data_IF_639955400348
#
_entry.id   IF_639955400348
#
_cell.length_a   1.000
_cell.length_b   1.000
_cell.length_c   1.000
_cell.angle_alpha   90.00
_cell.angle_beta   90.00
_cell.angle_gamma   90.00
#
_symmetry.space_group_name_H-M   'P 1'
#
loop_
_entity.id
_entity.type
_entity.pdbx_description
1 polymer ?
#
# COMPACT_ATOMS: atom_id res chain seq x y z
N UNK A 1 3.05 -29.59 -25.28
CA UNK A 1 4.16 -29.70 -25.45
C UNK A 1 4.81 -31.16 -24.60
N UNK A 2 5.48 -31.94 -25.47
CA UNK A 2 6.27 -33.29 -25.09
C UNK A 2 7.34 -32.98 -24.78
N UNK A 3 7.78 -32.78 -23.36
CA UNK A 3 9.04 -32.56 -23.09
C UNK A 3 9.88 -33.83 -22.73
N UNK A 4 10.18 -34.71 -24.19
CA UNK A 4 10.90 -35.79 -23.76
C UNK A 4 12.55 -35.64 -23.74
N UNK A 5 13.45 -35.86 -22.63
CA UNK A 5 14.52 -35.79 -22.71
C UNK A 5 15.30 -37.07 -22.60
N UNK A 6 16.69 -37.00 -22.86
CA UNK A 6 17.10 -38.37 -23.38
C UNK A 6 18.11 -37.42 -22.43
N UNK A 7 18.24 -38.51 -21.49
CA UNK A 7 19.69 -39.53 -20.55
C UNK A 7 20.36 -40.72 -20.78
N UNK A 8 21.63 -40.10 -21.35
CA UNK A 8 22.42 -41.26 -21.96
C UNK A 8 23.72 -41.50 -20.92
N UNK A 9 24.47 -42.87 -20.33
CA UNK A 9 25.65 -42.85 -19.70
C UNK A 9 26.55 -41.90 -20.61
N UNK A 10 27.66 -41.15 -19.94
CA UNK A 10 28.42 -41.01 -20.41
C UNK A 10 29.41 -41.90 -20.48
N UNK A 11 29.63 -42.24 -21.61
CA UNK A 11 30.75 -43.24 -21.98
C UNK A 11 32.18 -42.71 -22.08
N UNK A 12 32.86 -43.34 -21.07
CA UNK A 12 34.45 -42.73 -21.14
C UNK A 12 34.86 -43.25 -22.81
N UNK A 13 35.69 -42.59 -22.87
CA UNK A 13 36.32 -42.60 -24.09
C UNK A 13 37.70 -43.03 -23.76
N UNK A 14 37.48 -44.29 -23.92
CA UNK A 14 38.75 -45.13 -23.81
C UNK A 14 39.71 -44.68 -24.96
N UNK A 15 41.07 -43.66 -24.72
CA UNK A 15 41.97 -43.85 -26.15
C UNK A 15 42.00 -45.22 -26.46
N UNK A 16 41.82 -45.54 -27.46
CA UNK A 16 42.87 -46.40 -28.60
C UNK A 16 43.90 -45.78 -28.72
N UNK A 17 45.20 -45.76 -28.29
CA UNK A 17 46.53 -45.88 -28.96
C UNK A 17 47.77 -46.63 -28.42
N UNK A 18 48.38 -47.24 -29.13
CA UNK A 18 49.53 -48.64 -28.70
C UNK A 18 50.55 -48.00 -28.30
N UNK A 19 51.39 -48.99 -27.54
CA UNK A 19 52.69 -49.03 -26.15
C UNK A 19 53.72 -48.00 -27.24
N UNK A 20 54.35 -47.64 -26.33
CA UNK A 20 56.17 -47.54 -26.23
C UNK A 20 56.32 -46.88 -25.07
N UNK A 21 57.53 -47.66 -25.08
CA UNK A 21 59.11 -47.25 -23.46
C UNK A 21 58.68 -46.23 -22.95
N UNK A 22 59.49 -46.62 -21.65
CA UNK A 22 59.76 -45.96 -20.11
C UNK A 22 61.34 -44.71 -21.08
N UNK A 23 61.52 -43.92 -20.43
CA UNK A 23 62.08 -43.67 -19.47
C UNK A 23 61.75 -43.09 -18.02
N UNK A 24 62.70 -42.74 -16.78
CA UNK A 24 62.44 -41.95 -15.70
C UNK A 24 63.91 -40.43 -15.76
N UNK A 25 62.98 -39.61 -15.29
CA UNK A 25 63.80 -38.69 -14.28
C UNK A 25 62.80 -37.50 -13.82
N UNK A 26 63.58 -36.95 -12.60
CA UNK A 26 62.30 -36.49 -11.59
C UNK A 26 62.52 -34.94 -11.25
N UNK A 27 61.58 -34.88 -10.77
CA UNK A 27 61.74 -33.08 -9.94
C UNK A 27 61.64 -31.79 -10.21
N UNK A 28 60.80 -30.97 -10.68
CA UNK A 28 60.43 -29.75 -10.15
C UNK A 28 58.97 -29.29 -9.90
N UNK A 29 59.13 -28.46 -8.80
CA UNK A 29 57.43 -27.68 -8.37
C UNK A 29 57.22 -26.88 -9.65
N UNK A 30 55.83 -26.76 -9.83
CA UNK A 30 55.24 -25.62 -10.43
C UNK A 30 53.83 -26.10 -10.19
N UNK A 31 53.06 -24.98 -9.40
CA UNK A 31 51.87 -24.74 -8.98
C UNK A 31 51.00 -24.45 -10.45
N UNK A 32 50.20 -25.38 -10.61
CA UNK A 32 48.66 -24.83 -11.64
C UNK A 32 47.66 -25.73 -10.81
N UNK A 33 46.75 -24.85 -10.36
CA UNK A 33 45.41 -25.71 -10.07
C UNK A 33 44.79 -26.74 -10.64
N UNK A 34 44.89 -28.04 -10.69
CA UNK A 34 43.70 -28.80 -11.58
C UNK A 34 42.26 -28.36 -11.11
N UNK A 35 41.96 -27.61 -12.65
CA UNK A 35 40.22 -27.94 -12.95
C UNK A 35 40.30 -29.19 -13.02
N UNK A 36 40.03 -29.88 -12.27
CA UNK A 36 38.88 -31.00 -12.46
C UNK A 36 37.87 -30.63 -13.18
N UNK A 37 38.06 -31.14 -14.29
CA UNK A 37 36.66 -31.58 -15.54
C UNK A 37 35.88 -32.22 -14.64
N UNK A 38 34.43 -32.22 -14.22
CA UNK A 38 33.82 -32.95 -13.29
C UNK A 38 33.13 -33.30 -14.70
N UNK A 39 33.78 -34.59 -14.91
CA UNK A 39 32.85 -35.62 -15.89
C UNK A 39 31.95 -35.72 -15.12
N UNK A 40 30.54 -35.51 -15.84
CA UNK A 40 29.33 -36.16 -14.84
C UNK A 40 29.50 -37.79 -15.82
N UNK A 41 28.69 -38.00 -15.11
CA UNK A 41 28.48 -40.03 -15.99
C UNK A 41 27.25 -39.96 -16.06
N UNK A 42 26.77 -39.11 -16.46
CA UNK A 42 25.45 -38.67 -17.21
C UNK A 42 25.30 -37.19 -18.13
N UNK A 43 24.85 -37.96 -19.48
CA UNK A 43 25.03 -36.43 -20.66
C UNK A 43 23.42 -36.86 -20.65
N UNK A 44 22.68 -35.29 -20.38
CA UNK A 44 21.57 -34.87 -20.78
C UNK A 44 21.26 -33.95 -22.01
N UNK A 45 20.58 -34.62 -23.40
CA UNK A 45 20.18 -34.43 -24.35
C UNK A 45 18.94 -33.20 -24.07
N UNK A 46 18.94 -31.68 -23.67
CA UNK A 46 18.10 -30.88 -23.94
C UNK A 46 17.80 -30.66 -25.26
N UNK A 47 16.10 -30.46 -25.73
CA UNK A 47 15.54 -30.28 -26.80
C UNK A 47 15.79 -28.55 -26.93
N UNK A 48 16.46 -28.13 -28.25
CA UNK A 48 16.83 -26.65 -28.57
C UNK A 48 15.72 -25.69 -27.88
N UNK A 49 14.19 -26.16 -27.92
CA UNK A 49 13.61 -25.31 -27.56
C UNK A 49 13.70 -24.90 -25.46
N UNK A 50 14.44 -25.95 -24.94
CA UNK A 50 14.23 -25.90 -23.49
C UNK A 50 15.96 -25.15 -22.96
N UNK A 51 16.28 -25.27 -23.99
CA UNK A 51 18.23 -24.65 -23.80
C UNK A 51 18.57 -22.78 -23.28
N UNK A 52 18.86 -22.64 -22.75
CA UNK A 52 19.45 -21.50 -22.22
C UNK A 52 18.71 -21.05 -20.95
N UNK A 53 18.17 -19.98 -20.48
CA UNK A 53 17.30 -18.97 -19.31
C UNK A 53 16.52 -18.23 -19.50
N UNK A 54 14.90 -18.70 -18.75
CA UNK A 54 14.24 -18.22 -18.98
C UNK A 54 13.44 -16.90 -17.62
N UNK A 55 12.74 -16.42 -17.75
CA UNK A 55 12.57 -15.57 -16.99
C UNK A 55 11.38 -14.64 -16.84
N UNK A 56 10.07 -14.55 -16.03
CA UNK A 56 9.13 -13.80 -16.35
C UNK A 56 9.19 -12.20 -15.82
N UNK A 57 9.31 -11.19 -16.92
CA UNK A 57 9.48 -9.83 -15.97
C UNK A 57 8.29 -9.20 -16.02
N UNK A 58 7.24 -8.79 -14.44
CA UNK A 58 6.36 -8.26 -14.52
C UNK A 58 7.04 -6.47 -14.60
N UNK A 59 5.94 -6.02 -15.05
CA UNK A 59 6.46 -4.39 -14.95
C UNK A 59 5.44 -3.80 -15.01
N UNK A 60 5.48 -2.39 -14.15
CA UNK A 60 4.10 -1.79 -14.31
C UNK A 60 4.40 -0.54 -14.72
N UNK A 61 3.75 0.37 -15.86
CA UNK A 61 4.63 1.52 -16.63
C UNK A 61 3.34 2.31 -16.58
N UNK A 62 3.42 3.69 -16.24
CA UNK A 62 2.47 5.24 -16.19
C UNK A 62 3.13 5.82 -17.47
N UNK A 63 2.28 6.08 -18.57
CA UNK A 63 2.88 7.34 -19.44
C UNK A 63 4.05 6.91 -19.91
N UNK A 64 4.25 5.64 -20.50
CA UNK A 64 6.03 5.07 -20.81
C UNK A 64 7.10 5.22 -19.72
N UNK A 65 6.25 5.53 -18.68
CA UNK A 65 7.86 5.37 -17.53
C UNK A 65 7.37 4.00 -16.88
N UNK A 66 8.33 3.57 -16.46
CA UNK A 66 8.64 1.91 -15.77
C UNK A 66 8.49 2.39 -14.39
N UNK A 67 7.17 1.98 -13.76
CA UNK A 67 7.23 2.40 -12.01
C UNK A 67 7.61 1.53 -11.12
N UNK A 68 7.61 0.10 -11.62
CA UNK A 68 8.53 -1.13 -10.75
C UNK A 68 8.36 -2.43 -11.55
N UNK A 69 9.37 -3.09 -11.75
CA UNK A 69 9.94 -4.23 -11.70
C UNK A 69 9.87 -5.58 -10.97
N UNK A 70 9.43 -6.56 -11.14
CA UNK A 70 9.71 -7.62 -11.06
C UNK A 70 10.08 -9.01 -11.55
N UNK A 71 10.64 -9.99 -10.88
CA UNK A 71 11.11 -11.03 -12.04
C UNK A 71 10.47 -12.35 -11.20
N UNK A 72 9.62 -13.38 -12.10
CA UNK A 72 9.78 -14.58 -11.39
C UNK A 72 10.15 -15.44 -12.14
N UNK A 73 11.19 -16.42 -11.23
CA UNK A 73 11.59 -17.44 -11.68
C UNK A 73 11.30 -18.59 -10.48
N UNK A 74 11.93 -19.96 -11.04
CA UNK A 74 10.99 -21.04 -10.09
C UNK A 74 12.15 -21.27 -9.24
N UNK A 75 13.79 -20.65 -9.29
CA UNK A 75 14.50 -20.65 -8.34
C UNK A 75 15.41 -19.86 -7.69
N UNK A 76 14.73 -18.66 -7.93
CA UNK A 76 15.06 -17.56 -7.06
C UNK A 76 16.20 -16.47 -7.25
N UNK A 77 17.26 -17.55 -8.54
CA UNK A 77 18.42 -17.08 -8.81
C UNK A 77 18.16 -16.23 -9.97
N UNK A 78 18.94 -14.58 -9.35
CA UNK A 78 19.39 -13.64 -10.47
C UNK A 78 20.05 -14.12 -12.12
N UNK A 79 20.24 -13.02 -12.72
CA UNK A 79 20.78 -13.61 -14.41
C UNK A 79 22.26 -13.99 -14.08
N UNK A 80 23.25 -14.13 -12.43
CA UNK A 80 24.48 -14.23 -12.51
C UNK A 80 24.54 -16.21 -12.12
N UNK A 81 24.39 -16.63 -13.38
CA UNK A 81 24.38 -17.92 -13.84
C UNK A 81 26.06 -18.38 -13.78
N UNK A 82 26.88 -17.87 -12.59
CA UNK A 82 28.67 -18.21 -13.21
C UNK A 82 28.37 -19.44 -13.57
N UNK A 83 29.09 -19.88 -14.82
CA UNK A 83 29.43 -21.49 -15.20
C UNK A 83 30.12 -22.07 -14.36
N UNK A 84 28.96 -23.21 -14.36
CA UNK A 84 29.33 -24.49 -13.70
C UNK A 84 28.87 -25.08 -14.88
N UNK A 85 28.93 -25.79 -16.22
CA UNK A 85 28.62 -26.60 -17.19
C UNK A 85 29.40 -27.55 -16.65
N UNK A 86 28.77 -29.26 -16.52
CA UNK A 86 29.29 -30.22 -16.03
C UNK A 86 28.75 -31.00 -15.40
N UNK A 87 27.29 -30.25 -14.66
CA UNK A 87 26.87 -31.28 -14.04
C UNK A 87 25.55 -31.31 -14.39
N UNK A 88 24.89 -32.56 -15.24
CA UNK A 88 23.86 -32.65 -15.62
C UNK A 88 22.43 -32.28 -14.90
N UNK A 89 22.46 -32.18 -13.24
CA UNK A 89 21.23 -31.92 -13.14
C UNK A 89 21.11 -30.36 -12.85
N UNK A 90 22.15 -29.46 -13.14
CA UNK A 90 21.69 -28.05 -13.21
C UNK A 90 21.11 -27.49 -14.44
N UNK A 91 21.68 -28.57 -15.74
CA UNK A 91 21.13 -28.45 -17.29
C UNK A 91 19.41 -28.99 -17.11
N UNK A 92 19.18 -29.69 -16.12
CA UNK A 92 17.77 -30.40 -16.47
C UNK A 92 17.11 -29.24 -15.32
N UNK A 93 17.63 -28.34 -14.32
CA UNK A 93 17.11 -27.88 -13.81
C UNK A 93 16.81 -26.65 -14.43
N UNK A 94 17.50 -26.10 -15.17
CA UNK A 94 17.16 -24.97 -16.06
C UNK A 94 16.14 -25.58 -17.30
N UNK A 95 16.59 -26.27 -17.55
CA UNK A 95 15.32 -26.69 -18.81
C UNK A 95 14.09 -27.06 -17.78
N UNK A 96 13.85 -27.22 -16.97
CA UNK A 96 12.51 -27.27 -15.37
C UNK A 96 11.67 -25.91 -15.82
N UNK A 97 13.03 -25.18 -15.75
CA UNK A 97 12.59 -23.40 -15.30
C UNK A 97 11.89 -23.19 -16.96
N UNK A 98 12.84 -22.90 -18.13
CA UNK A 98 12.67 -22.79 -18.99
C UNK A 98 10.96 -23.32 -19.66
N UNK A 99 10.82 -24.71 -19.15
CA UNK A 99 9.36 -25.10 -19.16
C UNK A 99 8.45 -24.54 -18.61
N UNK A 100 8.49 -24.59 -16.94
CA UNK A 100 7.70 -23.75 -16.28
C UNK A 100 7.35 -22.34 -17.08
N UNK A 101 8.19 -21.53 -17.47
CA UNK A 101 8.60 -20.42 -17.79
C UNK A 101 7.14 -19.97 -18.75
N UNK A 102 7.62 -20.96 -19.78
CA UNK A 102 6.68 -21.04 -20.93
C UNK A 102 5.04 -21.12 -20.98
N UNK A 103 5.27 -22.53 -20.03
CA UNK A 103 3.81 -23.24 -19.63
C UNK A 103 3.00 -21.96 -18.57
N UNK A 104 3.58 -20.92 -17.90
CA UNK A 104 2.98 -20.03 -16.98
C UNK A 104 2.49 -19.14 -17.86
N UNK A 105 3.68 -18.48 -18.85
CA UNK A 105 2.77 -17.74 -19.93
C UNK A 105 1.71 -18.13 -21.08
N UNK A 106 2.12 -18.95 -21.41
CA UNK A 106 1.06 -19.93 -22.03
C UNK A 106 -0.35 -20.08 -21.31
N UNK A 107 -0.48 -20.23 -20.20
CA UNK A 107 -2.10 -20.19 -19.10
C UNK A 107 -2.10 -18.66 -19.46
N UNK A 108 -1.43 -17.82 -18.70
CA UNK A 108 -1.83 -16.21 -18.49
C UNK A 108 -2.49 -15.52 -19.91
N UNK A 109 -1.37 -15.98 -20.77
CA UNK A 109 -1.89 -15.35 -22.34
C UNK A 109 -3.07 -16.36 -22.55
N UNK A 110 -3.87 -17.43 -22.08
CA UNK A 110 -5.27 -17.57 -22.23
C UNK A 110 -6.08 -16.99 -21.78
N UNK A 111 -5.59 -17.04 -20.17
CA UNK A 111 -6.58 -15.97 -19.09
C UNK A 111 -6.87 -14.82 -19.74
N UNK A 112 -6.23 -14.02 -20.73
CA UNK A 112 -6.01 -12.66 -21.09
C UNK A 112 -7.33 -12.74 -21.67
N UNK A 113 -7.21 -13.53 -22.72
CA UNK A 113 -8.55 -13.13 -23.95
C UNK A 113 -9.70 -14.16 -23.28
N UNK A 114 -9.84 -14.62 -22.01
CA UNK A 114 -11.16 -15.20 -21.33
C UNK A 114 -11.79 -13.85 -20.65
N UNK A 115 -10.61 -13.15 -19.91
CA UNK A 115 -11.26 -12.28 -19.58
C UNK A 115 -12.04 -11.25 -19.60
N UNK A 116 -12.97 -10.87 -19.98
CA UNK A 116 -14.14 -9.84 -19.99
C UNK A 116 -13.84 -8.42 -19.18
N UNK A 117 -12.61 -7.39 -19.22
CA UNK A 117 -12.53 -6.79 -18.87
C UNK A 117 -13.08 -5.39 -19.36
N UNK A 118 -13.06 -4.16 -18.72
CA UNK A 118 -14.04 -3.25 -19.16
C UNK A 118 -12.97 -2.24 -20.31
N UNK A 119 -11.51 -2.53 -20.38
CA UNK A 119 -10.64 -2.43 -20.99
C UNK A 119 -9.81 -4.03 -21.42
N UNK A 120 -9.44 -4.06 -22.86
CA UNK A 120 -9.50 -5.70 -22.77
C UNK A 120 -7.90 -5.88 -22.87
N UNK A 121 -7.79 -6.73 -21.87
CA UNK A 121 -6.04 -7.21 -22.37
C UNK A 121 -5.38 -7.39 -23.35
N UNK A 122 -4.19 -7.04 -23.29
CA UNK A 122 -3.46 -7.30 -25.36
C UNK A 122 -2.42 -8.38 -24.97
N UNK A 123 -2.49 -9.06 -26.11
CA UNK A 123 -1.74 -9.97 -26.08
C UNK A 123 -0.33 -10.03 -27.17
N UNK A 124 0.84 -9.50 -27.52
CA UNK A 124 1.45 -9.46 -28.52
C UNK A 124 2.78 -10.07 -28.21
N UNK A 125 2.76 -10.72 -29.37
CA UNK A 125 4.10 -11.81 -28.89
C UNK A 125 4.68 -12.56 -27.66
N UNK A 126 5.30 -12.29 -26.94
CA UNK A 126 6.11 -12.13 -25.44
C UNK A 126 5.44 -11.69 -24.78
N UNK A 127 4.99 -10.48 -24.78
CA UNK A 127 4.06 -9.67 -24.05
C UNK A 127 2.49 -9.77 -23.91
N UNK A 128 1.99 -9.09 -22.29
CA UNK A 128 0.74 -9.69 -21.79
C UNK A 128 0.48 -8.17 -21.41
N UNK A 129 0.23 -7.20 -21.63
CA UNK A 129 -1.04 -5.91 -21.00
C UNK A 129 -2.09 -5.91 -21.07
N UNK A 130 -2.13 -5.30 -19.59
CA UNK A 130 -3.74 -5.45 -18.49
C UNK A 130 -3.18 -4.02 -17.90
N UNK A 131 -4.57 -3.71 -18.39
CA UNK A 131 -4.92 -2.13 -16.99
C UNK A 131 -5.02 -2.55 -15.68
N UNK A 132 -4.42 -1.63 -14.90
CA UNK A 132 -4.51 -1.41 -13.20
C UNK A 132 -5.58 -0.62 -12.71
N UNK A 133 -4.77 0.27 -13.01
CA UNK A 133 -5.97 2.28 -13.39
C UNK A 133 -5.95 2.25 -14.37
N UNK A 134 -6.64 3.89 -14.26
CA UNK A 134 -6.42 4.93 -15.90
C UNK A 134 -4.79 5.20 -15.67
N UNK A 135 -4.54 5.33 -16.67
CA UNK A 135 -2.89 5.61 -16.80
C UNK A 135 -1.62 4.71 -16.45
N UNK A 136 -2.31 3.12 -15.94
CA UNK A 136 -1.07 2.52 -15.63
C UNK A 136 -1.15 1.08 -16.09
N UNK A 137 -0.31 0.76 -16.67
CA UNK A 137 -0.48 -0.80 -17.36
C UNK A 137 0.36 -1.28 -16.79
N UNK A 138 0.42 -3.14 -16.48
CA UNK A 138 1.00 -4.04 -16.40
C UNK A 138 1.11 -4.56 -17.57
N UNK A 139 2.78 -4.89 -17.89
CA UNK A 139 3.01 -5.70 -18.66
C UNK A 139 3.95 -6.97 -17.87
N UNK A 140 3.17 -8.15 -18.94
CA UNK A 140 4.21 -9.56 -18.29
C UNK A 140 5.02 -9.74 -19.42
N UNK A 141 5.93 -9.87 -19.15
CA UNK A 141 7.26 -10.04 -20.44
C UNK A 141 8.08 -11.49 -20.19
N UNK A 142 7.86 -12.64 -21.13
CA UNK A 142 8.56 -13.86 -21.20
C UNK A 142 9.61 -13.57 -21.68
N UNK A 143 10.91 -13.85 -21.28
CA UNK A 143 12.59 -13.13 -21.45
C UNK A 143 13.11 -14.83 -21.63
N UNK A 144 13.60 -15.40 -22.78
CA UNK A 144 14.17 -15.85 -23.26
C UNK A 144 15.36 -15.85 -23.85
N UNK A 145 16.84 -16.42 -22.84
CA UNK A 145 18.00 -15.72 -23.29
C UNK A 145 18.53 -17.61 -24.27
N UNK A 146 19.11 -17.69 -25.10
CA UNK A 146 20.07 -18.66 -25.57
C UNK A 146 21.28 -18.54 -26.21
N UNK A 147 21.45 -17.31 -25.75
CA UNK A 147 22.65 -16.71 -25.47
C UNK A 147 22.85 -15.91 -24.55
N UNK A 148 24.69 -16.03 -24.29
CA UNK A 148 24.98 -14.60 -23.61
C UNK A 148 25.03 -13.32 -23.80
N UNK A 149 23.87 -12.89 -24.61
CA UNK A 149 24.07 -11.75 -24.91
C UNK A 149 23.85 -10.55 -24.02
N UNK A 150 25.06 -10.18 -23.20
CA UNK A 150 25.48 -8.86 -22.71
C UNK A 150 24.78 -7.95 -22.90
N UNK A 151 23.21 -7.41 -23.79
CA UNK A 151 22.93 -6.47 -23.61
C UNK A 151 21.52 -6.53 -23.18
N UNK A 152 21.47 -6.60 -21.71
CA UNK A 152 20.79 -6.13 -20.61
C UNK A 152 20.40 -4.77 -20.68
N UNK A 153 19.08 -4.79 -20.77
CA UNK A 153 18.55 -3.94 -20.50
C UNK A 153 19.02 -2.87 -19.18
N UNK A 154 19.83 -2.15 -18.77
CA UNK A 154 20.21 -1.59 -17.90
C UNK A 154 19.31 -2.14 -16.34
N UNK A 155 19.87 -2.86 -15.40
CA UNK A 155 19.22 -3.14 -14.12
C UNK A 155 18.34 -1.62 -13.95
N UNK A 156 16.95 -1.86 -14.10
CA UNK A 156 15.94 -0.57 -13.77
C UNK A 156 16.22 -0.62 -11.86
N UNK A 157 16.34 0.72 -11.88
CA UNK A 157 17.30 0.92 -10.17
C UNK A 157 16.15 0.53 -9.23
N UNK A 158 14.70 -0.01 -9.77
CA UNK A 158 13.02 0.15 -9.13
C UNK A 158 12.71 -1.54 -9.04
N UNK A 159 13.72 -1.89 -8.49
CA UNK A 159 12.94 -4.09 -8.46
C UNK A 159 12.15 -3.94 -7.04
N UNK A 160 10.80 -4.37 -7.40
CA UNK A 160 9.63 -4.29 -6.12
C UNK A 160 9.78 -5.57 -5.73
N UNK A 161 10.91 -6.11 -4.92
CA UNK A 161 11.04 -7.14 -4.22
C UNK A 161 9.57 -7.57 -3.30
N UNK A 162 8.89 -6.90 -2.64
CA UNK A 162 7.11 -7.21 -2.43
C UNK A 162 6.48 -7.50 -3.66
N UNK A 163 6.61 -7.31 -4.82
CA UNK A 163 5.72 -7.23 -5.86
C UNK A 163 5.78 -8.88 -6.04
N UNK A 164 7.67 -9.06 -6.58
CA UNK A 164 7.95 -10.45 -6.78
C UNK A 164 8.10 -11.44 -5.81
N UNK A 165 8.07 -11.37 -4.39
CA UNK A 165 7.63 -12.30 -3.10
C UNK A 165 6.19 -12.72 -2.63
N UNK A 166 5.32 -11.40 -3.29
CA UNK A 166 3.99 -11.53 -3.77
C UNK A 166 3.38 -12.86 -4.67
N UNK A 167 4.39 -12.33 -5.45
CA UNK A 167 4.17 -13.61 -7.04
C UNK A 167 4.07 -14.88 -6.63
N UNK A 168 5.23 -14.92 -6.19
CA UNK A 168 5.86 -16.54 -5.85
C UNK A 168 5.47 -16.98 -4.89
N UNK A 169 4.21 -16.26 -3.71
CA UNK A 169 3.67 -16.63 -2.38
C UNK A 169 2.61 -17.06 -3.31
N UNK A 170 2.14 -16.26 -4.56
CA UNK A 170 0.82 -16.79 -5.38
C UNK A 170 0.82 -17.90 -5.66
N UNK A 171 2.00 -17.98 -7.10
CA UNK A 171 2.53 -18.99 -7.57
C UNK A 171 2.54 -20.44 -6.76
N UNK A 172 3.26 -20.59 -5.54
CA UNK A 172 3.12 -21.49 -4.68
C UNK A 172 1.61 -21.70 -4.19
N UNK A 173 0.82 -21.29 -4.01
CA UNK A 173 -0.57 -21.75 -3.53
C UNK A 173 -1.07 -22.37 -4.54
N UNK A 174 -1.02 -22.04 -5.67
CA UNK A 174 -1.52 -22.50 -6.78
C UNK A 174 -0.91 -23.93 -7.52
N UNK A 175 0.32 -24.05 -7.26
CA UNK A 175 0.89 -25.26 -7.13
C UNK A 175 0.65 -26.33 -6.05
N UNK A 176 0.37 -25.48 -4.73
CA UNK A 176 -0.13 -26.40 -4.13
C UNK A 176 -1.23 -27.28 -4.02
N UNK A 177 -2.57 -25.94 -4.79
CA UNK A 177 -3.93 -26.63 -5.13
C UNK A 177 -3.77 -27.46 -5.99
N UNK A 178 -3.00 -27.61 -6.85
CA UNK A 178 -3.35 -28.13 -8.37
C UNK A 178 -2.56 -29.81 -7.85
N UNK A 179 -1.70 -29.74 -6.72
CA UNK A 179 -1.04 -30.99 -6.36
C UNK A 179 -1.56 -32.15 -5.80
N UNK A 180 -2.32 -30.47 -4.68
CA UNK A 180 -3.24 -31.28 -3.30
C UNK A 180 -5.27 -31.12 -3.52
N UNK A 181 -5.28 -31.90 -4.46
CA UNK A 181 -7.15 -32.73 -4.60
C UNK A 181 -7.10 -33.01 -3.59
N UNK A 182 -8.80 -32.08 -2.90
CA UNK A 182 -8.92 -32.70 -1.60
C UNK A 182 -9.59 -34.08 -2.39
N UNK A 183 -8.84 -34.92 -0.85
CA UNK A 183 -9.51 -36.42 -1.10
C UNK A 183 -10.71 -36.72 -1.62
N UNK A 184 -11.21 -37.56 -2.49
CA UNK A 184 -12.57 -38.10 -2.58
C UNK A 184 -13.20 -38.67 -1.31
N UNK A 185 -14.22 -38.20 -0.62
CA UNK A 185 -14.66 -38.97 0.11
C UNK A 185 -15.17 -39.96 0.17
N UNK A 186 -14.64 -41.45 1.12
CA UNK A 186 -15.28 -42.45 1.54
C UNK A 186 -16.59 -43.04 1.17
N UNK A 187 -17.20 -43.46 0.96
CA UNK A 187 -18.91 -43.47 0.56
C UNK A 187 -19.34 -44.10 1.83
N UNK A 188 -18.66 -44.71 2.72
CA UNK A 188 -18.65 -45.49 4.35
C UNK A 188 -18.85 -44.30 5.17
N UNK A 189 -18.54 -43.20 5.09
CA UNK A 189 -18.11 -42.48 6.82
C UNK A 189 -19.73 -42.10 7.07
N UNK A 190 -19.68 -42.21 8.63
CA UNK A 190 -20.71 -42.15 8.56
C UNK A 190 -21.86 -40.67 8.73
N UNK A 191 -23.18 -40.65 8.24
CA UNK A 191 -23.58 -39.41 8.51
C UNK A 191 -23.03 -38.16 8.53
N UNK A 192 -21.77 -37.56 8.46
CA UNK A 192 -21.48 -36.32 8.73
C UNK A 192 -21.96 -35.18 8.12
N UNK A 193 -21.52 -34.21 8.94
CA UNK A 193 -22.15 -33.01 8.16
C UNK A 193 -22.31 -32.59 6.59
N UNK A 194 -23.84 -32.42 6.10
CA UNK A 194 -24.30 -32.39 4.98
C UNK A 194 -23.48 -31.36 3.85
N UNK A 195 -23.30 -32.00 2.70
CA UNK A 195 -22.75 -31.07 2.04
C UNK A 195 -22.12 -29.58 1.60
N UNK A 196 -23.80 -29.25 2.40
CA UNK A 196 -24.16 -28.12 2.39
C UNK A 196 -23.25 -27.19 3.40
N UNK A 197 -23.50 -27.29 4.55
CA UNK A 197 -22.80 -27.21 6.33
C UNK A 197 -21.04 -27.83 6.29
N UNK A 198 -20.15 -28.39 5.51
CA UNK A 198 -19.45 -29.02 4.97
C UNK A 198 -18.76 -27.14 4.15
N UNK A 199 -19.42 -26.96 2.91
CA UNK A 199 -18.74 -26.06 2.31
C UNK A 199 -19.38 -24.33 2.65
N UNK A 200 -19.74 -24.52 3.96
CA UNK A 200 -20.41 -22.99 4.95
C UNK A 200 -19.09 -23.32 5.69
N UNK A 201 -17.94 -23.91 5.74
CA UNK A 201 -17.10 -24.12 6.91
C UNK A 201 -17.44 -23.72 8.26
N UNK A 202 -16.35 -23.28 8.87
CA UNK A 202 -16.19 -23.17 10.53
C UNK A 202 -17.03 -21.48 10.43
N UNK A 203 -16.73 -20.78 9.68
CA UNK A 203 -17.27 -19.67 9.39
C UNK A 203 -18.74 -19.42 9.61
N UNK A 204 -19.55 -20.30 8.69
CA UNK A 204 -21.02 -20.33 8.59
C UNK A 204 -21.22 -19.86 7.21
N UNK A 205 -20.36 -19.52 5.73
CA UNK A 205 -20.88 -18.90 5.00
C UNK A 205 -21.93 -18.91 4.50
N UNK A 206 -22.59 -17.95 3.85
CA UNK A 206 -24.09 -17.65 3.54
C UNK A 206 -23.94 -18.71 2.02
N UNK A 207 -25.20 -19.12 1.37
CA UNK A 207 -25.10 -19.19 0.42
C UNK A 207 -24.67 -18.34 -1.18
N UNK A 208 -24.79 -16.89 -0.79
CA UNK A 208 -24.45 -15.93 -1.59
C UNK A 208 -22.89 -16.11 -1.54
N UNK A 209 -22.19 -16.13 -0.02
CA UNK A 209 -20.89 -16.23 -0.08
C UNK A 209 -19.91 -17.41 -0.28
N UNK A 210 -20.92 -18.57 -0.34
CA UNK A 210 -20.06 -19.62 -1.14
C UNK A 210 -20.63 -19.74 -2.76
N UNK A 211 -21.40 -19.40 -3.62
CA UNK A 211 -21.72 -19.40 -4.69
C UNK A 211 -20.52 -18.19 -5.28
N UNK A 212 -20.02 -16.86 -4.51
CA UNK A 212 -18.96 -16.20 -4.81
C UNK A 212 -17.16 -16.86 -4.78
N UNK A 213 -17.25 -17.86 -3.70
CA UNK A 213 -16.25 -18.62 -3.33
C UNK A 213 -16.10 -19.66 -4.56
N UNK A 214 -17.13 -20.39 -5.29
CA UNK A 214 -17.58 -21.27 -6.35
C UNK A 214 -16.19 -20.22 -7.97
N UNK A 215 -16.41 -19.02 -8.01
CA UNK A 215 -16.09 -18.53 -8.92
C UNK A 215 -14.44 -18.54 -8.71
N UNK A 216 -14.13 -19.36 -9.40
CA UNK A 216 -12.20 -19.80 -9.30
C UNK A 216 -12.05 -18.40 -9.93
N UNK A 217 -11.10 -17.40 -9.45
CA UNK A 217 -10.83 -16.28 -9.88
C UNK A 217 -9.05 -16.98 -10.65
N UNK A 218 -9.01 -16.55 -11.84
CA UNK A 218 -7.77 -16.99 -12.64
C UNK A 218 -6.48 -16.74 -12.36
N UNK A 219 -5.47 -16.99 -12.28
CA UNK A 219 -3.96 -17.02 -11.88
C UNK A 219 -3.80 -14.51 -12.50
N UNK A 220 -3.91 -14.58 -13.42
CA UNK A 220 -3.97 -13.24 -14.24
C UNK A 220 -5.02 -12.53 -13.15
N UNK A 221 -5.97 -12.55 -12.97
CA UNK A 221 -6.75 -12.06 -12.23
C UNK A 221 -6.58 -11.95 -10.81
N UNK A 222 -5.58 -12.65 -10.38
CA UNK A 222 -4.88 -12.56 -8.87
C UNK A 222 -3.90 -11.79 -8.74
N UNK A 223 -2.80 -11.72 -10.04
CA UNK A 223 -1.68 -11.23 -10.45
C UNK A 223 -2.43 -9.28 -10.32
N UNK A 224 -3.58 -9.40 -11.35
CA UNK A 224 -3.50 -8.09 -11.16
C UNK A 224 -4.27 -7.14 -9.66
N UNK A 225 -4.90 -8.01 -9.21
CA UNK A 225 -5.85 -7.68 -7.83
C UNK A 225 -4.06 -7.16 -7.15
N UNK A 226 -3.18 -8.41 -6.95
CA UNK A 226 -2.11 -7.92 -6.11
C UNK A 226 -1.37 -6.79 -6.80
N UNK A 227 -1.36 -6.27 -7.91
CA UNK A 227 -0.51 -5.28 -8.34
C UNK A 227 -1.09 -4.03 -7.89
N UNK A 228 -2.36 -3.73 -8.25
CA UNK A 228 -3.56 -2.89 -7.81
C UNK A 228 -3.26 -2.83 -6.50
N UNK A 229 -3.54 -3.56 -5.56
CA UNK A 229 -2.99 -3.45 -3.74
C UNK A 229 -1.91 -3.16 -3.75
N UNK A 230 -0.88 -3.48 -4.55
CA UNK A 230 0.42 -2.96 -4.18
C UNK A 230 1.05 -1.23 -4.36
N UNK A 231 0.27 -1.23 -5.73
CA UNK A 231 0.26 0.32 -6.00
C UNK A 231 -0.46 1.35 -5.20
N UNK A 232 -1.27 0.49 -4.86
CA UNK A 232 -2.60 1.51 -3.98
C UNK A 232 -1.49 1.59 -2.45
N UNK A 233 -1.35 0.93 -2.11
CA UNK A 233 -0.82 0.97 -1.03
C UNK A 233 0.62 1.86 -0.44
N UNK A 234 1.75 1.56 -2.04
CA UNK A 234 2.75 2.52 -1.98
C UNK A 234 1.84 4.10 -2.09
N UNK A 235 1.15 4.39 -3.31
CA UNK A 235 0.27 5.30 -3.07
C UNK A 235 -0.31 6.24 -2.09
N UNK A 236 -1.04 5.35 -1.24
CA UNK A 236 -1.11 5.46 0.26
C UNK A 236 -0.15 6.32 1.19
N UNK A 237 0.97 5.38 1.12
CA UNK A 237 1.98 5.54 1.97
C UNK A 237 2.49 7.07 1.37
N UNK A 238 2.83 7.19 0.31
CA UNK A 238 3.58 8.75 -0.21
C UNK A 238 2.49 9.34 0.35
N UNK A 239 1.37 9.57 -0.13
CA UNK A 239 0.04 10.48 0.36
C UNK A 239 0.06 11.08 2.09
N UNK A 240 0.61 9.91 2.78
CA UNK A 240 0.55 9.76 4.13
C UNK A 240 2.05 10.82 4.81
N UNK A 241 2.99 10.15 4.16
CA UNK A 241 4.57 10.78 4.58
C UNK A 241 4.30 12.02 4.57
N UNK A 242 4.01 12.23 2.80
CA UNK A 242 3.85 13.60 2.09
C UNK A 242 3.30 14.99 3.74
N UNK A 243 1.52 14.08 3.28
CA UNK A 243 0.87 14.80 5.01
C UNK A 243 1.49 14.90 6.36
N UNK A 244 2.53 14.36 6.76
CA UNK A 244 3.07 14.33 7.83
C UNK A 244 4.20 14.79 7.92
N UNK A 245 4.95 15.31 6.33
CA UNK A 245 6.04 16.60 6.42
C UNK A 245 5.50 18.03 6.59
N UNK A 246 4.02 18.04 5.46
CA UNK A 246 3.63 19.27 5.38
C UNK A 246 3.49 19.57 6.67
N UNK A 247 2.53 18.92 7.49
CA UNK A 247 1.61 19.20 8.51
C UNK A 247 2.22 19.47 9.65
N UNK A 248 2.77 20.16 10.42
CA UNK A 248 3.88 20.19 11.39
C UNK A 248 2.88 19.90 12.78
N UNK A 249 1.47 20.79 12.97
CA UNK A 249 0.65 20.62 13.78
C UNK A 249 -0.53 20.68 13.48
N UNK A 250 -1.70 19.17 13.65
CA UNK A 250 -1.22 18.63 15.09
C UNK A 250 -0.64 17.05 14.53
N UNK A 251 0.60 16.45 14.76
CA UNK A 251 1.54 15.37 14.36
C UNK A 251 0.42 14.34 13.83
N UNK A 252 0.87 13.82 13.13
CA UNK A 252 0.36 12.41 11.98
C UNK A 252 0.68 11.26 12.42
N UNK A 253 0.52 10.34 13.17
CA UNK A 253 1.50 9.39 13.31
C UNK A 253 0.38 8.16 12.64
N UNK A 254 1.37 7.49 11.24
CA UNK A 254 0.62 5.93 10.59
C UNK A 254 1.15 4.82 11.25
N UNK A 255 0.20 3.75 11.83
CA UNK A 255 0.71 2.90 12.27
C UNK A 255 0.28 1.04 11.24
N UNK A 256 1.01 0.92 10.15
CA UNK A 256 1.02 0.03 9.32
C UNK A 256 0.84 -1.60 10.35
N UNK A 257 -0.20 -2.18 10.40
CA UNK A 257 -0.26 -3.67 10.17
C UNK A 257 0.73 -4.81 9.90
N UNK A 258 0.83 -5.04 10.49
CA UNK A 258 1.62 -6.12 10.11
C UNK A 258 0.95 -7.45 9.46
N UNK A 259 -0.20 -7.71 9.72
CA UNK A 259 -1.08 -8.83 9.30
C UNK A 259 -1.62 -8.10 8.18
N UNK A 260 -1.55 -8.36 6.53
CA UNK A 260 -1.65 -8.14 5.70
C UNK A 260 -2.36 -9.32 4.63
N UNK A 261 -3.47 -9.38 4.32
CA UNK A 261 -3.73 -10.04 3.14
C UNK A 261 -3.23 -9.07 1.64
N UNK A 262 -2.91 -10.35 0.28
CA UNK A 262 -2.33 -10.26 -0.99
C UNK A 262 -3.17 -8.82 -1.32
N UNK A 263 -4.38 -8.45 -1.20
CA UNK A 263 -5.35 -7.83 -1.87
C UNK A 263 -6.27 -6.89 -0.38
N UNK A 264 -5.43 -7.18 0.51
CA UNK A 264 -6.14 -5.97 1.90
C UNK A 264 -5.05 -5.56 3.27
N UNK A 265 -4.51 -4.11 2.96
CA UNK A 265 -3.57 -3.96 4.22
C UNK A 265 -4.30 -2.96 4.90
N UNK A 266 -4.28 -2.63 6.11
CA UNK A 266 -4.88 -1.95 7.28
C UNK A 266 -3.64 -1.15 7.55
N UNK A 267 -4.05 0.61 8.02
CA UNK A 267 -3.33 1.71 8.63
C UNK A 267 -4.11 2.25 9.23
N UNK A 268 -3.31 2.31 10.74
CA UNK A 268 -3.97 2.84 11.97
C UNK A 268 -3.85 4.38 11.63
N UNK A 269 -4.01 5.07 11.74
CA UNK A 269 -3.75 6.88 11.83
C UNK A 269 -4.12 7.24 13.29
N UNK A 270 -3.02 7.93 13.89
CA UNK A 270 -3.60 8.79 15.15
C UNK A 270 -3.04 10.32 14.52
N UNK A 271 -4.24 11.11 15.19
CA UNK A 271 -3.48 12.75 14.98
C UNK A 271 -3.37 12.83 16.39
N UNK A 272 -2.51 13.63 16.65
CA UNK A 272 -2.21 14.11 18.51
C UNK A 272 -1.99 15.53 18.37
N UNK A 273 -2.27 16.44 19.16
CA UNK A 273 -1.45 17.64 19.33
C UNK A 273 -0.30 17.74 20.43
N UNK A 274 1.11 18.00 20.27
CA UNK A 274 2.19 17.54 20.66
C UNK A 274 1.90 18.42 21.97
N UNK A 275 2.13 18.16 23.55
CA UNK A 275 1.98 18.18 24.25
C UNK A 275 0.49 18.11 25.41
N UNK A 276 -0.41 17.71 24.68
CA UNK A 276 -1.96 17.68 25.00
C UNK A 276 -2.30 16.45 24.47
N UNK A 277 -1.71 15.37 24.76
CA UNK A 277 -2.17 13.85 24.42
C UNK A 277 -3.04 13.08 25.51
N UNK A 278 -3.20 14.16 26.87
CA UNK A 278 -4.23 13.40 27.44
C UNK A 278 -5.62 14.29 27.18
N UNK A 279 -5.31 15.19 26.35
CA UNK A 279 -6.74 16.04 26.42
C UNK A 279 -7.41 15.79 25.19
N UNK A 280 -6.90 15.02 24.17
CA UNK A 280 -7.60 14.70 22.92
C UNK A 280 -6.60 13.59 22.12
N UNK A 281 -7.03 12.18 21.52
CA UNK A 281 -6.36 11.93 20.39
C UNK A 281 -7.39 11.50 19.26
N UNK A 282 -7.49 11.36 17.89
CA UNK A 282 -8.19 11.27 17.07
C UNK A 282 -7.77 9.96 15.82
N UNK A 283 -7.81 9.31 16.28
CA UNK A 283 -7.61 7.69 15.48
C UNK A 283 -8.60 7.04 14.35
N UNK A 284 -8.10 7.61 13.26
CA UNK A 284 -8.88 6.47 12.01
C UNK A 284 -8.27 5.14 11.52
N UNK A 285 -9.01 4.84 11.32
CA UNK A 285 -8.21 3.28 10.38
C UNK A 285 -8.78 3.03 8.55
N UNK A 286 -7.84 2.85 7.72
CA UNK A 286 -7.78 2.88 6.89
C UNK A 286 -7.77 1.69 5.65
N UNK A 287 -8.56 0.94 5.50
CA UNK A 287 -8.32 -0.30 4.61
C UNK A 287 -8.35 0.00 3.44
N UNK A 288 -7.01 -0.28 3.03
CA UNK A 288 -6.05 -0.56 1.71
C UNK A 288 -6.82 -1.29 0.68
N UNK A 289 -7.48 -1.31 -0.60
CA UNK A 289 -8.01 -2.60 -1.31
C UNK A 289 -7.72 -2.52 -2.83
N UNK A 290 -7.49 -3.24 -3.14
CA UNK A 290 -7.45 -3.28 -4.79
C UNK A 290 -7.37 -1.50 -5.43
N UNK A 291 -8.62 -1.54 -5.47
CA UNK A 291 -9.46 -0.26 -6.05
C UNK A 291 -10.43 1.11 -5.10
N UNK A 292 -10.24 0.74 -4.49
CA UNK A 292 -10.81 1.56 -3.53
C UNK A 292 -9.83 1.08 -1.48
N UNK A 293 -10.27 2.87 -1.33
CA UNK A 293 -9.87 3.19 0.64
C UNK A 293 -11.25 2.70 0.94
N UNK A 294 -11.83 2.33 2.19
CA UNK A 294 -12.33 2.39 2.91
C UNK A 294 -11.87 3.04 4.19
N UNK A 295 -12.16 3.98 4.86
CA UNK A 295 -11.91 4.40 5.89
C UNK A 295 -12.93 4.54 6.49
N UNK A 296 -12.58 4.33 8.37
CA UNK A 296 -13.34 4.18 9.41
C UNK A 296 -13.01 4.95 10.12
N UNK A 297 -13.41 6.34 10.57
CA UNK A 297 -13.41 7.66 11.39
C UNK A 297 -13.64 6.77 13.01
N UNK A 298 -13.18 8.10 14.14
CA UNK A 298 -13.60 7.27 15.32
C UNK A 298 -15.00 7.54 15.60
N UNK A 299 -15.98 8.20 14.37
CA UNK A 299 -17.29 8.43 15.10
C UNK A 299 -18.04 7.34 14.78
N UNK A 300 -17.47 6.12 13.86
CA UNK A 300 -18.21 5.18 13.30
C UNK A 300 -18.30 4.91 12.30
N UNK A 301 -18.25 6.39 11.28
CA UNK A 301 -18.58 6.58 9.64
C UNK A 301 -17.68 5.81 8.96
N UNK A 302 -18.19 4.98 7.79
CA UNK A 302 -17.17 4.53 7.38
C UNK A 302 -17.32 5.44 5.54
N UNK A 303 -16.19 5.81 5.19
CA UNK A 303 -16.24 6.35 4.01
C UNK A 303 -15.59 5.67 2.85
N UNK A 304 -16.46 5.69 1.69
CA UNK A 304 -14.87 4.82 0.93
C UNK A 304 -15.04 5.65 -0.37
N UNK A 305 -13.47 5.57 -0.14
CA UNK A 305 -12.65 6.60 -1.62
C UNK A 305 -12.41 5.70 -2.62
N UNK A 306 -11.93 6.75 -3.61
CA UNK A 306 -11.66 6.04 -5.00
C UNK A 306 -10.32 5.70 -4.63
N UNK A 307 -9.60 5.47 -6.33
CA UNK A 307 -8.16 5.47 -6.30
C UNK A 307 -7.89 6.46 -5.81
N UNK A 308 -8.39 7.82 -6.29
CA UNK A 308 -7.81 9.17 -6.14
C UNK A 308 -7.15 9.49 -5.14
N UNK A 309 -5.78 10.14 -4.80
CA UNK A 309 -4.96 10.29 -3.80
C UNK A 309 -5.80 11.62 -3.10
N UNK A 310 -5.89 12.76 -4.08
CA UNK A 310 -6.74 13.98 -3.47
C UNK A 310 -7.78 13.50 -2.89
N UNK A 311 -8.35 13.04 -2.58
CA UNK A 311 -9.01 12.45 -1.75
C UNK A 311 -9.20 12.12 -0.44
N UNK A 312 -8.02 10.89 0.05
CA UNK A 312 -7.40 10.50 0.71
C UNK A 312 -6.80 11.78 1.57
N UNK A 313 -6.48 12.56 1.07
CA UNK A 313 -5.78 13.80 1.33
C UNK A 313 -6.88 14.82 1.73
N UNK A 314 -8.05 15.17 1.16
CA UNK A 314 -8.75 15.96 1.28
C UNK A 314 -9.65 15.55 3.20
N UNK A 315 -9.63 14.05 2.89
CA UNK A 315 -10.32 13.66 4.40
C UNK A 315 -9.37 13.50 5.43
N UNK A 316 -7.89 13.74 5.29
CA UNK A 316 -6.89 13.38 6.73
C UNK A 316 -7.00 14.97 6.81
N UNK A 317 -6.78 16.00 5.79
CA UNK A 317 -7.24 17.69 6.09
C UNK A 317 -8.62 17.83 6.92
N UNK A 318 -9.75 17.12 6.67
CA UNK A 318 -10.65 17.26 7.50
C UNK A 318 -10.81 16.81 8.42
N UNK A 319 -10.33 15.73 8.89
CA UNK A 319 -9.97 14.87 10.42
C UNK A 319 -9.13 15.65 11.03
N UNK A 320 -7.97 16.39 10.76
CA UNK A 320 -7.42 17.20 11.50
C UNK A 320 -8.11 18.79 11.59
N UNK A 321 -8.87 19.16 10.93
CA UNK A 321 -9.52 19.95 11.68
C UNK A 321 -10.56 19.73 12.53
N UNK A 322 -11.12 18.71 12.03
CA UNK A 322 -11.88 17.99 13.42
C UNK A 322 -11.48 17.97 14.53
N UNK A 323 -9.81 17.50 14.58
CA UNK A 323 -9.45 17.76 16.04
C UNK A 323 -8.70 18.37 16.46
N UNK A 324 -8.30 19.57 15.69
CA UNK A 324 -8.08 20.92 16.46
C UNK A 324 -9.20 21.73 17.41
N UNK A 325 -10.63 21.35 16.65
CA UNK A 325 -12.00 22.22 17.41
C UNK A 325 -11.93 21.21 18.52
N UNK A 326 -12.00 19.96 18.11
CA UNK A 326 -12.32 18.97 19.53
C UNK A 326 -11.60 18.86 20.83
N UNK A 327 -9.79 19.34 20.63
CA UNK A 327 -8.88 19.31 21.19
C UNK A 327 -9.43 21.35 22.15
N UNK A 328 -9.26 21.87 21.23
CA UNK A 328 -9.82 23.24 21.91
C UNK A 328 -11.12 23.11 22.65
N UNK A 329 -12.01 22.16 22.45
CA UNK A 329 -13.32 22.08 23.06
C UNK A 329 -13.27 21.88 24.62
N UNK A 330 -12.20 20.36 24.44
CA UNK A 330 -11.91 19.75 25.57
C UNK A 330 -10.51 20.51 26.58
N UNK A 331 -10.21 21.58 25.54
CA UNK A 331 -8.86 22.74 26.56
C UNK A 331 -9.65 23.35 27.52
N UNK A 332 -10.64 24.48 26.59
CA UNK A 332 -11.73 24.89 27.65
C UNK A 332 -12.18 24.46 28.49
N UNK A 333 -13.03 23.40 28.32
CA UNK A 333 -13.48 22.85 29.64
C UNK A 333 -12.51 22.50 30.99
N UNK A 334 -11.58 22.13 30.40
CA UNK A 334 -10.22 22.34 31.58
C UNK A 334 -10.07 23.26 32.43
N UNK A 335 -10.13 25.10 31.42
CA UNK A 335 -9.73 26.13 32.02
C UNK A 335 -10.92 27.13 32.28
N UNK A 336 -12.19 25.77 32.62
CA UNK A 336 -13.50 26.20 33.07
C UNK A 336 -14.18 27.41 31.90
N UNK A 337 -14.06 27.82 30.37
CA UNK A 337 -14.42 28.58 29.88
C UNK A 337 -15.62 27.55 29.20
N UNK A 338 -16.45 28.16 28.98
CA UNK A 338 -18.18 27.35 28.72
C UNK A 338 -17.92 27.55 27.09
N UNK A 339 -18.54 26.58 26.16
CA UNK A 339 -18.77 26.18 24.80
C UNK A 339 -19.85 26.54 24.55
N UNK A 340 -20.08 27.87 23.80
CA UNK A 340 -21.67 28.44 23.43
C UNK A 340 -22.32 27.42 21.93
N UNK A 341 -20.93 27.57 21.32
CA UNK A 341 -21.84 26.96 19.91
C UNK A 341 -20.12 26.18 19.15
N UNK A 342 -20.58 25.06 18.55
CA UNK A 342 -19.61 24.58 17.88
C UNK A 342 -20.12 23.78 16.38
N UNK A 343 -19.33 24.09 15.20
CA UNK A 343 -20.11 23.30 13.81
C UNK A 343 -18.85 23.30 13.10
N UNK A 344 -18.77 22.03 13.01
CA UNK A 344 -17.50 21.34 11.64
C UNK A 344 -17.94 22.01 10.19
N UNK A 345 -19.38 22.69 10.47
CA UNK A 345 -19.44 22.89 8.66
C UNK A 345 -20.20 24.43 8.65
N UNK A 346 -19.25 25.15 8.57
CA UNK A 346 -19.56 26.75 8.85
C UNK A 346 -20.37 26.99 6.91
N UNK A 347 -21.62 27.03 6.96
CA UNK A 347 -22.63 27.74 5.57
C UNK A 347 -22.38 28.83 5.86
N UNK A 348 -21.07 29.73 5.64
CA UNK A 348 -21.01 31.66 6.03
C UNK A 348 -19.57 31.99 5.21
N UNK A 349 -19.40 32.17 4.31
CA UNK A 349 -18.55 32.72 3.87
C UNK A 349 -18.18 32.61 2.78
N UNK A 350 -17.02 32.46 1.94
CA UNK A 350 -16.81 31.73 0.66
C UNK A 350 -16.62 30.37 0.49
N UNK A 351 -17.19 29.86 -0.65
CA UNK A 351 -17.15 28.27 -0.54
C UNK A 351 -15.81 27.77 -1.09
N UNK A 352 -15.33 27.02 0.13
CA UNK A 352 -14.10 26.60 -0.40
C UNK A 352 -13.85 25.03 -1.32
N UNK A 353 -12.73 25.21 -2.21
CA UNK A 353 -13.01 23.70 -2.67
C UNK A 353 -12.36 22.46 -2.03
N UNK A 354 -11.88 22.44 -0.66
CA UNK A 354 -11.16 21.22 -0.03
C UNK A 354 -12.73 21.22 0.92
N UNK A 355 -13.43 21.99 1.24
CA UNK A 355 -14.93 21.92 2.39
C UNK A 355 -15.05 22.84 3.42
N UNK A 356 -16.18 22.77 4.56
CA UNK A 356 -16.05 23.84 5.25
C UNK A 356 -15.13 24.23 6.21
N UNK A 357 -15.28 25.26 6.24
CA UNK A 357 -14.56 25.72 7.47
C UNK A 357 -15.02 25.17 9.23
N UNK A 358 -14.38 24.90 9.71
CA UNK A 358 -14.98 24.74 11.40
C UNK A 358 -15.31 25.81 12.11
N UNK A 359 -15.95 26.38 13.25
CA UNK A 359 -16.44 27.01 14.22
C UNK A 359 -16.11 27.39 15.57
N UNK A 360 -15.65 27.56 16.49
CA UNK A 360 -15.99 27.03 17.81
C UNK A 360 -16.19 28.73 18.30
N UNK A 361 -17.10 28.80 19.30
CA UNK A 361 -17.37 29.95 20.12
C UNK A 361 -17.19 29.95 21.74
N UNK A 362 -16.34 30.24 22.44
CA UNK A 362 -16.19 30.17 23.64
C UNK A 362 -16.50 31.57 24.43
N UNK A 363 -17.27 31.04 25.25
CA UNK A 363 -17.26 32.50 26.66
C UNK A 363 -15.93 31.99 28.13
N UNK A 364 -15.94 33.05 28.41
CA UNK A 364 -14.63 33.42 29.13
C UNK A 364 -15.57 32.88 30.84
N UNK A 365 -14.95 32.21 32.29
CA UNK A 365 -15.79 32.12 32.93
C UNK A 365 -16.49 33.04 33.96
N UNK A 366 -16.31 34.03 33.62
CA UNK A 366 -16.93 35.58 34.00
C UNK A 366 -17.68 36.06 32.93
N UNK A 367 -18.14 35.58 31.70
CA UNK A 367 -18.85 35.98 31.13
C UNK A 367 -18.55 37.24 30.28
N UNK A 368 -17.50 38.35 30.57
CA UNK A 368 -17.29 39.17 30.28
C UNK A 368 -16.25 38.93 28.89
N UNK A 369 -15.62 38.04 28.15
CA UNK A 369 -15.24 37.97 27.23
C UNK A 369 -15.46 36.44 26.39
N UNK A 370 -16.02 37.08 24.89
CA UNK A 370 -15.53 35.35 23.65
C UNK A 370 -15.01 35.63 22.64
N UNK A 371 -14.20 34.01 22.84
CA UNK A 371 -13.56 33.86 21.74
C UNK A 371 -14.36 33.36 20.96
N UNK A 372 -14.09 33.86 19.19
CA UNK A 372 -14.68 32.78 18.19
C UNK A 372 -13.56 32.35 17.28
N UNK A 373 -13.28 31.16 17.41
CA UNK A 373 -12.34 30.46 16.22
C UNK A 373 -12.84 29.98 14.94
N UNK A 374 -11.81 30.57 14.15
CA UNK A 374 -12.54 29.73 13.00
C UNK A 374 -11.03 28.88 12.13
N UNK A 375 -11.06 27.44 11.92
CA UNK A 375 -10.25 26.82 11.26
C UNK A 375 -10.73 26.45 9.88
N UNK A 376 -10.01 26.72 8.85
CA UNK A 376 -9.89 27.00 7.55
C UNK A 376 -9.35 26.17 7.06
N UNK A 377 -8.83 25.17 6.13
CA UNK A 377 -7.89 24.03 5.13
C UNK A 377 -8.10 24.85 4.08
N UNK A 378 -7.26 25.39 3.60
CA UNK A 378 -7.45 25.78 1.98
C UNK A 378 -5.73 25.53 1.75
N UNK A 379 -4.56 25.00 1.04
CA UNK A 379 -3.87 23.84 1.46
C UNK A 379 -3.09 23.89 2.48
N UNK A 380 -3.31 24.68 3.28
CA UNK A 380 -2.71 24.88 4.73
C UNK A 380 -3.63 25.34 5.81
N UNK A 381 -3.51 24.90 6.85
CA UNK A 381 -4.57 25.56 7.56
C UNK A 381 -4.31 26.91 8.57
N UNK A 382 -5.19 27.50 7.83
CA UNK A 382 -5.71 28.94 8.51
C UNK A 382 -6.49 28.89 9.80
N UNK A 383 -5.96 29.82 10.37
CA UNK A 383 -6.67 29.98 11.90
C UNK A 383 -7.02 31.28 12.13
N UNK A 384 -8.10 31.79 12.45
CA UNK A 384 -8.53 33.04 12.72
C UNK A 384 -9.37 32.99 14.16
N UNK A 385 -8.70 34.25 15.07
CA UNK A 385 -9.45 33.81 16.62
C UNK A 385 -9.75 35.50 16.29
N UNK A 386 -11.10 35.31 16.73
CA UNK A 386 -11.73 36.90 16.81
C UNK A 386 -11.96 37.08 18.45
N UNK A 387 -11.96 37.94 19.10
CA UNK A 387 -12.08 38.34 20.32
C UNK A 387 -13.07 39.47 20.80
N UNK A 388 -14.08 39.34 21.06
CA UNK A 388 -15.82 40.21 21.84
C UNK A 388 -15.26 40.29 23.51
N UNK A 389 -15.47 41.47 23.63
CA UNK A 389 -15.74 42.07 25.13
C UNK A 389 -17.36 42.29 25.33
N UNK A 390 -17.72 41.92 26.69
CA UNK A 390 -19.10 41.77 27.05
C UNK A 390 -19.06 42.53 28.36
N UNK A 391 -19.77 43.27 29.49
CA UNK A 391 -20.71 44.19 28.45
C UNK A 391 -19.71 45.19 27.36
N UNK A 392 -20.63 45.27 26.07
CA UNK A 392 -20.04 46.96 25.22
C UNK A 392 -19.96 48.18 26.54
N UNK A 393 -18.63 48.54 26.64
CA UNK A 393 -18.40 49.95 26.82
C UNK A 393 -19.42 50.91 26.45
N UNK A 394 -19.03 51.11 24.81
CA UNK A 394 -19.84 51.99 23.99
C UNK A 394 -21.76 51.51 23.98
N UNK A 395 -22.10 51.12 24.58
CA UNK A 395 -23.49 51.10 24.58
C UNK A 395 -24.55 52.39 25.37
N UNK A 396 -25.04 52.61 24.06
CA UNK A 396 -26.23 54.10 24.50
C UNK A 396 -27.39 53.65 24.31
N UNK A 397 -28.27 53.42 25.71
CA UNK A 397 -29.63 53.49 25.25
C UNK A 397 -30.41 54.29 24.68
N UNK A 398 -30.42 53.63 23.36
CA UNK A 398 -31.51 54.10 22.36
C UNK A 398 -33.08 54.45 22.17
N UNK A 399 -34.02 54.85 22.06
CA UNK A 399 -35.46 54.80 22.50
C UNK A 399 -36.03 53.14 22.19
N UNK A 400 -35.26 52.94 21.02
CA UNK A 400 -35.76 51.45 20.31
C UNK A 400 -35.19 50.43 21.18
N UNK A 401 -34.34 50.51 22.19
CA UNK A 401 -33.41 49.55 23.00
C UNK A 401 -33.62 50.03 24.48
N UNK A 402 -34.22 50.35 25.23
CA UNK A 402 -34.40 51.18 26.20
C UNK A 402 -33.73 50.15 27.80
N UNK A 403 -33.72 48.41 27.58
CA UNK A 403 -33.36 48.02 28.49
C UNK A 403 -31.66 47.97 28.77
N UNK A 404 -30.91 47.77 29.83
CA UNK A 404 -29.71 47.34 30.17
C UNK A 404 -29.21 45.83 29.17
N UNK A 405 -30.05 44.80 29.37
CA UNK A 405 -30.13 43.74 28.90
C UNK A 405 -28.96 43.77 27.65
N UNK A 406 -29.28 44.85 26.71
CA UNK A 406 -28.82 44.51 25.40
C UNK A 406 -27.34 45.04 25.46
N UNK A 407 -26.98 45.38 26.68
CA UNK A 407 -25.60 46.05 26.50
C UNK A 407 -24.68 44.50 26.45
N UNK A 408 -25.17 43.71 26.72
CA UNK A 408 -24.99 42.08 26.75
C UNK A 408 -24.81 41.61 25.67
N UNK A 409 -25.39 42.09 24.43
CA UNK A 409 -25.26 41.84 23.10
C UNK A 409 -23.88 42.15 22.74
N UNK A 410 -23.48 41.01 22.30
CA UNK A 410 -21.56 40.68 21.01
C UNK A 410 -21.42 42.14 21.00
N UNK A 411 -20.16 42.10 21.39
CA UNK A 411 -19.03 43.41 21.51
C UNK A 411 -18.73 43.10 19.72
N UNK A 412 -17.98 44.10 19.15
CA UNK A 412 -17.58 44.12 17.53
C UNK A 412 -16.04 42.92 17.97
N UNK A 413 -16.39 41.92 17.29
CA UNK A 413 -15.44 40.82 17.32
C UNK A 413 -14.25 41.77 16.42
N UNK A 414 -12.66 41.63 17.29
CA UNK A 414 -11.59 41.97 17.04
C UNK A 414 -10.87 40.66 16.54
N UNK A 415 -9.99 41.04 14.95
CA UNK A 415 -9.10 39.71 15.17
C UNK A 415 -7.71 39.94 15.85
N UNK A 416 -7.42 38.88 16.40
CA UNK A 416 -6.29 38.57 16.91
C UNK A 416 -5.11 37.98 16.23
N UNK A 417 -3.83 38.74 15.90
CA UNK A 417 -2.98 38.67 14.85
C UNK A 417 -2.00 37.23 15.82
N UNK A 418 -2.75 35.97 15.60
CA UNK A 418 -2.14 34.93 16.30
C UNK A 418 -1.28 34.04 15.95
N UNK A 419 -0.43 34.72 14.88
CA UNK A 419 1.10 34.61 14.32
C UNK A 419 1.99 35.09 15.69
N UNK A 420 1.55 36.31 16.09
CA UNK A 420 2.46 36.99 17.02
C UNK A 420 2.43 36.70 18.80
N UNK A 421 1.38 35.37 18.68
CA UNK A 421 1.14 34.56 20.25
C UNK A 421 2.41 33.72 20.39
N UNK A 422 3.07 33.94 21.12
CA UNK A 422 3.98 32.60 21.83
C UNK A 422 3.39 31.49 22.11
N UNK A 423 3.96 30.15 21.27
CA UNK A 423 3.40 28.65 21.50
C UNK A 423 3.62 27.97 20.27
N UNK A 424 3.79 26.64 20.25
CA UNK A 424 4.76 25.66 19.14
C UNK A 424 3.57 25.36 18.65
N UNK A 425 2.07 25.20 19.29
CA UNK A 425 1.03 24.40 18.74
C UNK A 425 -0.18 25.15 19.19
N UNK A 426 -1.05 25.11 17.95
CA UNK A 426 -2.15 25.96 18.22
C UNK A 426 -2.98 25.81 19.33
N UNK A 427 -2.86 24.37 20.28
CA UNK A 427 -3.38 24.64 21.74
C UNK A 427 -2.44 25.33 22.43
N UNK A 428 -1.58 25.33 22.41
CA UNK A 428 -0.59 26.09 23.72
C UNK A 428 -1.05 27.76 23.44
N UNK A 429 -1.25 27.81 22.40
CA UNK A 429 -1.43 29.56 21.82
C UNK A 429 -2.27 29.95 22.24
N UNK A 430 -3.91 28.72 22.00
CA UNK A 430 -5.37 29.12 22.58
C UNK A 430 -5.30 29.31 24.25
N UNK A 431 -4.42 28.06 24.63
CA UNK A 431 -4.30 28.34 26.41
C UNK A 431 -3.79 29.91 27.03
N UNK A 432 -2.58 29.67 25.90
CA UNK A 432 -1.95 31.14 26.53
C UNK A 432 -2.98 32.21 26.52
N UNK A 433 -3.55 32.20 25.29
CA UNK A 433 -4.66 33.18 25.05
C UNK A 433 -5.90 33.11 25.79
N UNK A 434 -6.61 32.16 26.49
CA UNK A 434 -7.66 31.86 27.40
C UNK A 434 -7.07 32.70 28.91
N UNK A 435 -5.69 31.92 28.75
CA UNK A 435 -4.93 32.36 30.65
C UNK A 435 -4.99 33.89 30.59
N UNK A 436 -4.45 34.77 29.49
CA UNK A 436 -4.36 36.07 29.41
C UNK A 436 -5.56 37.05 29.30
N UNK A 437 -6.68 36.46 28.70
CA UNK A 437 -8.02 37.13 29.09
C UNK A 437 -9.11 36.86 30.44
N UNK A 438 -8.39 35.53 31.05
CA UNK A 438 -9.13 35.57 32.19
C UNK A 438 -8.11 35.92 33.45
N UNK A 439 -6.94 36.42 33.53
CA UNK A 439 -5.86 36.94 34.41
C UNK A 439 -6.08 38.45 34.92
N UNK A 440 -6.61 38.80 33.41
CA UNK A 440 -6.55 40.47 33.63
C UNK A 440 -7.55 41.13 34.56
N UNK A 441 -7.94 40.68 35.91
CA UNK A 441 -8.96 41.26 37.05
C UNK A 441 -7.95 41.19 37.77
N UNK A 442 -7.11 42.08 37.80
CA UNK A 442 -6.17 43.40 38.70
C UNK A 442 -6.09 44.61 38.24
#
# INVERSE_FOLDING_TARGET
>A
MSGTFEVTKAEETGDEDTPSSSNSSSSTSGNNGMQLKASSALRVIVPAELQGVAYIKVITQKDQEDLCTAQLNLMGHGPNITAQVGVWQKTLEFAQNVLFCKELFAQLAREAIQLQAPIPHVVIGNQIRATLLPNIQLIISLCHSTTFDSSQPAPINDHDHVLEHSLHQLLREVHYKNSHHPFPHPASAPLGPTKKRMLAGPMAADRETLLDMTKSQTILEQIIAQAQHIFMRKRTQYVLDTLARDVKDPQIVSHWNAMNSPTMSCVKINIVTHGYDAIGRTSLVIHVKERSLKCICRDGRVMRLSYEPQELRDLILCQINSHQISCLISLARCMSWTVLSNSNHLGVGKVEPLGNASSCLLASPNSDRMIAVQIRCDPQIDVKVYIARSPRQDFFPSPLVPEKLWENLGGTFKEVRFDKIEGKSFLNKMEFLMASLTSNTA
#
